data_IF_158603373467
#
_entry.id   IF_158603373467
#
_cell.length_a   1.000
_cell.length_b   1.000
_cell.length_c   1.000
_cell.angle_alpha   90.00
_cell.angle_beta   90.00
_cell.angle_gamma   90.00
#
_symmetry.space_group_name_H-M   'P 1'
#
loop_
_entity.id
_entity.type
_entity.pdbx_description
1 polymer ?
#
# COMPACT_ATOMS: atom_id res chain seq x y z
N UNK A 1 2.01 16.55 6.76
CA UNK A 1 1.42 15.28 6.81
C UNK A 1 0.56 15.11 7.37
N UNK A 2 -0.80 14.66 6.24
CA UNK A 2 -2.15 14.53 6.50
C UNK A 2 -2.60 13.06 6.45
N UNK A 3 -4.30 12.73 7.03
CA UNK A 3 -4.14 11.40 6.27
C UNK A 3 -3.94 10.97 5.39
N UNK A 4 -4.72 11.64 4.22
CA UNK A 4 -3.86 11.31 2.58
C UNK A 4 -2.39 11.49 2.29
N UNK A 5 -1.58 11.79 3.12
CA UNK A 5 0.21 11.40 3.10
C UNK A 5 0.17 9.89 3.73
N UNK A 6 -0.58 9.95 4.94
CA UNK A 6 -0.38 8.43 5.60
C UNK A 6 -1.04 7.22 4.46
N UNK A 7 -2.04 7.37 3.81
CA UNK A 7 -2.59 6.54 3.10
C UNK A 7 -2.09 6.50 1.83
N UNK A 8 -1.15 7.82 1.57
CA UNK A 8 -0.51 7.47 -0.34
C UNK A 8 0.40 6.30 0.39
N UNK A 9 1.46 6.22 1.89
CA UNK A 9 2.72 5.67 2.24
C UNK A 9 2.45 4.25 2.69
N UNK A 10 1.13 3.82 3.14
CA UNK A 10 1.06 2.57 3.65
C UNK A 10 0.07 1.96 2.49
N UNK A 11 -0.48 2.23 1.28
CA UNK A 11 -0.61 1.64 0.33
C UNK A 11 0.67 1.60 -0.61
N UNK A 12 1.74 2.69 -0.76
CA UNK A 12 3.04 2.03 -1.28
C UNK A 12 3.57 0.77 -0.79
N UNK A 13 4.04 0.56 0.87
CA UNK A 13 4.37 -0.03 1.15
C UNK A 13 3.69 -1.54 1.45
N UNK A 14 2.57 -1.38 1.35
CA UNK A 14 1.58 -2.57 1.42
C UNK A 14 1.71 -3.64 -0.16
N UNK A 15 2.13 -2.66 -1.05
CA UNK A 15 1.78 -3.55 -2.50
C UNK A 15 3.57 -3.62 -3.26
N UNK A 16 4.11 -3.88 -2.31
CA UNK A 16 5.42 -4.33 -2.32
C UNK A 16 5.53 -5.65 -2.00
N UNK A 17 5.79 -6.90 -2.72
CA UNK A 17 6.54 -7.80 -2.73
C UNK A 17 7.64 -8.06 -1.68
N UNK A 18 6.97 -9.15 -0.61
CA UNK A 18 7.87 -9.83 0.35
C UNK A 18 8.63 -11.14 0.56
N UNK A 19 9.83 -11.68 0.39
CA UNK A 19 10.33 -12.95 0.60
C UNK A 19 9.22 -13.70 1.63
N UNK A 20 9.17 -13.50 2.57
CA UNK A 20 8.27 -14.33 3.61
C UNK A 20 7.16 -14.46 3.40
N UNK A 21 6.68 -13.66 2.28
CA UNK A 21 4.94 -13.68 2.10
C UNK A 21 4.92 -14.60 0.60
N UNK A 22 6.23 -15.48 0.24
CA UNK A 22 6.39 -15.83 -0.80
C UNK A 22 6.60 -14.52 -2.04
N UNK A 23 6.69 -13.76 -2.05
CA UNK A 23 6.83 -12.87 -3.38
C UNK A 23 5.73 -12.44 -3.19
N UNK A 24 4.75 -13.02 -2.39
CA UNK A 24 3.28 -11.96 -2.53
C UNK A 24 3.55 -10.85 -1.49
N UNK A 25 2.63 -9.64 -1.81
CA UNK A 25 2.36 -8.44 -1.00
C UNK A 25 1.44 -8.41 0.23
N UNK A 26 2.14 -7.71 1.13
CA UNK A 26 0.91 -7.51 2.26
C UNK A 26 -0.28 -7.43 2.14
N UNK A 27 -0.59 -6.34 0.74
CA UNK A 27 -2.50 -6.10 0.24
C UNK A 27 -2.47 -7.38 0.01
N UNK A 28 -2.27 -8.33 -1.04
CA UNK A 28 -2.53 -9.58 -1.38
C UNK A 28 -3.22 -10.36 -0.27
N UNK A 29 -2.29 -10.69 0.73
CA UNK A 29 -1.94 -11.80 1.84
C UNK A 29 -3.55 -10.82 2.75
N UNK A 30 -3.80 -9.96 2.80
CA UNK A 30 -4.87 -8.83 3.79
C UNK A 30 -5.93 -8.99 2.69
N UNK A 31 -6.12 -8.67 1.59
CA UNK A 31 -7.50 -9.28 0.35
C UNK A 31 -8.19 -10.66 0.88
N UNK A 32 -7.05 -11.56 0.57
CA UNK A 32 -7.64 -13.22 1.05
C UNK A 32 -7.69 -13.33 2.47
N UNK A 33 -7.62 -12.54 3.44
CA UNK A 33 -7.79 -13.10 4.83
C UNK A 33 -8.98 -12.06 5.04
N UNK A 34 -9.20 -10.77 4.66
CA UNK A 34 -10.66 -9.73 5.22
C UNK A 34 -11.24 -9.48 4.41
N UNK A 35 -11.34 -9.72 2.80
CA UNK A 35 -11.85 -9.44 1.80
C UNK A 35 -11.95 -7.82 1.08
N UNK A 36 -12.53 -8.11 -0.16
CA UNK A 36 -12.42 -6.58 -0.36
C UNK A 36 -13.08 -5.48 0.73
N UNK A 37 -13.91 -5.39 0.84
CA UNK A 37 -15.07 -4.94 1.16
C UNK A 37 -14.37 -4.10 2.87
N UNK A 38 -13.81 -4.64 4.05
CA UNK A 38 -13.04 -4.36 4.47
C UNK A 38 -11.75 -3.53 4.20
N UNK A 39 -10.63 -3.75 3.47
CA UNK A 39 -9.67 -3.23 2.69
C UNK A 39 -10.14 -1.71 2.28
N UNK A 40 -11.46 -1.54 1.72
CA UNK A 40 -12.22 -0.65 1.40
C UNK A 40 -12.09 0.07 2.19
N UNK A 41 -12.92 -0.25 3.07
CA UNK A 41 -13.31 0.65 4.22
C UNK A 41 -11.95 1.14 5.07
N UNK A 42 -11.21 0.64 4.99
CA UNK A 42 -9.66 0.92 5.37
C UNK A 42 -8.65 1.80 4.63
N UNK A 43 -9.45 2.25 2.88
CA UNK A 43 -9.27 3.04 2.31
C UNK A 43 -8.03 2.40 1.66
N UNK A 44 -7.35 1.25 1.68
CA UNK A 44 -6.49 -0.03 1.03
C UNK A 44 -6.76 0.00 -0.46
N UNK A 45 -5.51 -0.16 -1.11
CA UNK A 45 -5.20 -0.05 -2.60
C UNK A 45 -4.21 -0.96 -3.12
N UNK A 46 -4.31 -1.99 -3.93
CA UNK A 46 -3.21 -2.03 -4.33
C UNK A 46 -2.54 -1.18 -5.76
N UNK A 47 -0.86 -0.77 -5.60
CA UNK A 47 -0.42 0.06 -6.53
C UNK A 47 0.32 -1.27 -7.24
N UNK A 48 0.15 -0.71 -8.67
CA UNK A 48 1.10 -1.86 -9.53
C UNK A 48 2.51 -1.80 -9.50
N UNK A 49 3.41 -3.01 -9.54
CA UNK A 49 4.69 -2.98 -9.41
C UNK A 49 5.80 -1.49 -9.86
N UNK A 50 5.67 -1.23 -10.59
CA UNK A 50 5.81 -0.03 -11.21
C UNK A 50 5.96 1.58 -11.16
N UNK A 51 4.83 1.62 -10.20
CA UNK A 51 4.20 3.11 -9.68
C UNK A 51 4.73 3.01 -8.28
N UNK A 52 5.34 1.78 -7.45
CA UNK A 52 5.71 1.24 -5.93
C UNK A 52 6.93 2.62 -5.99
N UNK A 53 6.27 3.43 -4.89
CA UNK A 53 7.72 4.53 -4.71
C UNK A 53 7.79 4.26 -2.92
N UNK A 54 9.46 3.78 -2.83
CA UNK A 54 9.13 4.21 -0.97
C UNK A 54 10.42 5.16 -0.93
N UNK A 55 10.50 6.18 -1.67
CA UNK A 55 11.06 6.82 -1.10
C UNK A 55 10.66 8.16 -0.31
N UNK A 56 11.16 8.90 0.26
CA UNK A 56 10.67 10.41 0.81
C UNK A 56 10.14 11.33 -0.09
N UNK A 57 10.30 11.27 -1.38
CA UNK A 57 9.70 12.15 -2.77
C UNK A 57 8.24 11.74 -2.82
N UNK A 58 7.99 10.69 -2.51
CA UNK A 58 5.77 10.29 -2.55
C UNK A 58 5.45 11.36 -1.68
N UNK A 59 5.99 12.17 -0.55
CA UNK A 59 5.06 12.65 0.05
C UNK A 59 5.83 14.51 0.19
N UNK A 60 6.90 14.63 -0.32
CA UNK A 60 7.61 15.64 -0.21
C UNK A 60 7.09 17.16 -1.18
N UNK A 61 6.38 16.99 -2.27
CA UNK A 61 5.78 17.99 -3.20
C UNK A 61 3.94 18.14 -3.31
N UNK A 62 3.25 17.42 -1.96
CA UNK A 62 2.22 17.14 -1.79
C UNK A 62 1.74 18.50 -1.27
N UNK A 63 2.59 19.70 -0.60
CA UNK A 63 2.53 21.31 -0.25
C UNK A 63 2.44 22.57 -1.45
#
# INVERSE_FOLDING_TARGET
MTQWDVNLIVNHINSTPREILSGRTPYEVALETLGEDILKAFQLKPIEPDKVNLTPKLIRFNH
#
